data_IF_419799881288
#
_entry.id   IF_419799881288
#
_cell.length_a   1.000
_cell.length_b   1.000
_cell.length_c   1.000
_cell.angle_alpha   90.00
_cell.angle_beta   90.00
_cell.angle_gamma   90.00
#
_symmetry.space_group_name_H-M   'P 1'
#
loop_
_entity.id
_entity.type
_entity.pdbx_description
1 polymer ?
#
# COMPACT_ATOMS: atom_id res chain seq x y z
N UNK A 1 -9.98 9.78 24.94
CA UNK A 1 -10.08 9.17 23.07
C UNK A 1 -9.50 7.82 23.59
N UNK A 2 -9.93 6.82 22.89
CA UNK A 2 -9.84 5.33 23.27
C UNK A 2 -8.42 5.32 23.30
N UNK A 3 -7.71 4.21 24.11
CA UNK A 3 -6.57 3.90 23.56
C UNK A 3 -6.33 2.97 22.93
N UNK A 4 -7.31 1.74 22.22
CA UNK A 4 -7.41 0.99 21.70
C UNK A 4 -8.45 0.69 21.52
N UNK A 5 -8.63 0.33 19.95
CA UNK A 5 -10.40 -0.01 19.78
C UNK A 5 -10.23 -1.82 19.54
N UNK A 6 -11.25 -2.51 19.27
CA UNK A 6 -11.39 -4.33 19.29
C UNK A 6 -12.77 -4.25 18.28
N UNK A 7 -12.86 -5.51 17.13
CA UNK A 7 -14.02 -5.26 16.78
C UNK A 7 -13.82 -7.19 16.65
N UNK A 8 -14.89 -7.73 17.43
CA UNK A 8 -15.20 -8.86 17.59
C UNK A 8 -16.58 -9.30 18.16
N UNK A 9 -16.67 -10.94 18.88
CA UNK A 9 -18.12 -11.18 19.32
C UNK A 9 -18.12 -10.88 20.80
N UNK A 10 -16.96 -10.95 21.56
CA UNK A 10 -16.80 -10.75 22.47
C UNK A 10 -16.92 -8.87 23.36
N UNK A 11 -17.47 -8.37 24.29
CA UNK A 11 -17.81 -7.30 25.12
C UNK A 11 -16.70 -7.38 25.86
N UNK A 12 -15.30 -6.69 25.46
CA UNK A 12 -13.90 -7.00 26.50
C UNK A 12 -13.87 -5.49 27.44
N UNK A 13 -13.68 -5.36 28.45
CA UNK A 13 -13.32 -4.10 29.13
C UNK A 13 -11.83 -4.15 28.72
N UNK A 14 -11.09 -2.66 28.67
CA UNK A 14 -10.11 -2.42 27.99
C UNK A 14 -8.75 -3.12 28.77
N UNK A 15 -9.19 -3.33 29.90
CA UNK A 15 -8.48 -4.11 31.12
C UNK A 15 -7.94 -5.66 30.75
N UNK A 16 -9.39 -6.22 30.17
CA UNK A 16 -9.39 -7.56 29.62
C UNK A 16 -8.78 -7.87 28.58
N UNK A 17 -8.90 -7.23 27.75
CA UNK A 17 -8.76 -7.30 26.09
C UNK A 17 -6.65 -7.22 26.49
N UNK A 18 -6.60 -6.13 26.81
CA UNK A 18 -5.05 -5.71 27.68
C UNK A 18 -4.25 -7.09 27.89
N UNK A 19 -5.27 -7.83 28.81
CA UNK A 19 -4.54 -9.06 29.59
C UNK A 19 -4.39 -10.25 28.81
N UNK A 20 -5.70 -10.54 27.82
CA UNK A 20 -5.34 -11.17 26.84
C UNK A 20 -4.25 -11.42 25.89
N UNK A 21 -4.62 -10.01 25.02
CA UNK A 21 -3.10 -9.37 24.57
C UNK A 21 -2.00 -9.77 24.85
N UNK A 22 -1.47 -9.64 26.28
CA UNK A 22 -0.34 -10.08 26.57
C UNK A 22 0.34 -11.54 26.70
N UNK A 23 -1.11 -12.18 26.25
CA UNK A 23 -0.80 -14.27 26.16
C UNK A 23 -1.10 -14.52 24.75
N UNK A 24 -1.34 -13.52 24.08
CA UNK A 24 -2.02 -13.61 22.50
C UNK A 24 -0.83 -14.05 21.91
N UNK A 25 -0.49 -15.68 21.05
CA UNK A 25 0.62 -15.46 20.19
C UNK A 25 -0.56 -16.42 18.84
N UNK A 26 -0.82 -15.71 17.54
CA UNK A 26 -1.65 -15.91 16.72
C UNK A 26 -0.62 -16.91 15.81
N UNK A 27 -0.81 -17.41 15.21
CA UNK A 27 -0.21 -18.30 14.25
C UNK A 27 0.14 -17.19 13.03
N UNK A 28 -1.43 -17.10 12.57
CA UNK A 28 -1.30 -15.62 11.57
C UNK A 28 -1.79 -14.39 11.91
N UNK A 29 -1.68 -13.19 11.23
CA UNK A 29 -2.32 -12.24 11.39
C UNK A 29 -2.28 -11.45 10.13
N UNK A 30 -3.32 -10.84 10.20
CA UNK A 30 -3.55 -9.48 9.00
C UNK A 30 -3.21 -8.37 9.61
N UNK A 31 -2.18 -7.44 8.82
CA UNK A 31 -2.08 -6.38 9.02
C UNK A 31 -2.56 -4.91 8.45
N UNK A 32 -3.06 -3.99 9.03
CA UNK A 32 -3.71 -3.12 7.62
C UNK A 32 -3.08 -1.63 9.05
N UNK A 33 -2.88 -0.63 7.99
CA UNK A 33 -2.50 0.81 8.45
C UNK A 33 -3.03 1.87 7.88
N UNK A 34 -3.43 2.69 8.81
CA UNK A 34 -4.20 3.88 8.50
C UNK A 34 -2.53 5.38 8.24
N UNK A 35 -2.95 5.99 7.56
CA UNK A 35 -2.45 6.96 7.00
C UNK A 35 -3.01 8.14 6.77
N UNK A 36 -2.38 9.28 6.89
CA UNK A 36 -2.92 10.63 6.57
C UNK A 36 -2.99 10.43 5.28
N UNK A 37 -2.72 10.57 4.04
CA UNK A 37 -2.97 10.16 2.65
C UNK A 37 -2.21 9.35 2.19
N UNK A 38 -2.49 8.71 1.13
CA UNK A 38 -1.49 8.17 -0.06
C UNK A 38 -0.11 8.63 0.17
N UNK A 39 0.04 10.09 -0.29
CA UNK A 39 1.25 10.81 -0.27
C UNK A 39 1.83 11.13 0.79
N UNK A 40 1.36 11.43 1.76
CA UNK A 40 1.82 11.62 3.35
C UNK A 40 1.14 10.33 4.21
N UNK A 41 2.68 9.08 4.20
CA UNK A 41 2.43 7.97 4.85
C UNK A 41 2.33 7.96 6.25
N UNK A 42 2.53 9.06 6.83
CA UNK A 42 2.61 9.41 8.40
C UNK A 42 1.76 8.31 9.13
N UNK A 43 1.65 7.15 9.59
CA UNK A 43 0.99 6.54 9.88
C UNK A 43 0.07 7.21 11.61
N UNK A 44 -0.93 6.81 10.83
CA UNK A 44 -2.26 7.35 11.84
C UNK A 44 -2.92 6.05 13.15
N UNK A 45 -2.68 4.41 13.03
CA UNK A 45 -2.89 3.68 13.28
C UNK A 45 -2.37 2.89 12.75
N UNK A 46 -2.24 1.45 13.40
CA UNK A 46 -2.43 -0.36 13.39
C UNK A 46 -3.17 -0.86 13.48
N UNK A 47 -4.26 -1.65 12.44
CA UNK A 47 -4.35 -2.71 12.59
C UNK A 47 -4.24 -4.33 12.55
N UNK A 48 -4.85 -4.52 13.57
CA UNK A 48 -4.47 -6.08 13.48
C UNK A 48 -5.55 -7.08 13.41
N UNK A 49 -5.76 -8.06 12.70
CA UNK A 49 -6.82 -8.94 12.50
C UNK A 49 -6.13 -10.56 13.30
N UNK A 50 -6.75 -10.93 14.55
CA UNK A 50 -5.88 -11.69 15.05
C UNK A 50 -6.42 -13.61 14.39
N UNK A 51 -7.73 -13.15 14.24
CA UNK A 51 -8.19 -14.38 13.55
C UNK A 51 -9.43 -13.55 12.40
N UNK A 52 -10.00 -14.39 12.12
CA UNK A 52 -11.40 -13.81 11.05
C UNK A 52 -12.73 -13.40 11.74
N UNK A 53 -12.38 -12.81 12.84
CA UNK A 53 -13.97 -12.28 13.45
C UNK A 53 -12.97 -11.44 14.61
N UNK A 54 -11.87 -11.28 14.71
CA UNK A 54 -11.49 -10.45 16.38
C UNK A 54 -10.57 -9.78 15.69
N UNK A 55 -10.44 -8.35 15.69
CA UNK A 55 -8.99 -7.69 15.29
C UNK A 55 -9.01 -6.52 16.41
N UNK A 56 -7.70 -5.78 16.90
CA UNK A 56 -7.32 -4.67 17.29
C UNK A 56 -6.71 -3.53 16.37
N UNK A 57 -7.14 -2.31 16.87
CA UNK A 57 -6.65 -1.13 16.35
C UNK A 57 -6.07 -0.70 17.49
N UNK A 58 -4.46 -0.20 17.41
CA UNK A 58 -3.91 0.69 18.28
C UNK A 58 -3.54 2.34 17.05
N UNK A 59 -4.12 3.35 17.95
CA UNK A 59 -3.93 4.96 17.58
C UNK A 59 -2.61 5.21 17.57
N UNK A 60 -2.03 6.13 16.73
CA UNK A 60 -0.74 6.55 16.72
C UNK A 60 -0.77 8.24 16.75
N UNK A 61 -1.46 8.92 15.55
CA UNK A 61 -2.01 9.81 15.69
C UNK A 61 -3.76 10.16 15.84
N UNK A 62 -4.15 11.25 16.22
CA UNK A 62 -3.19 12.71 16.92
C UNK A 62 -2.55 12.12 18.34
N UNK A 63 -3.27 11.27 19.22
CA UNK A 63 -2.84 10.72 20.25
C UNK A 63 -2.43 9.31 20.17
N UNK A 64 -1.06 9.25 20.91
CA UNK A 64 -0.67 7.95 20.11
C UNK A 64 -0.84 6.80 21.53
N UNK A 65 -1.30 5.79 21.18
CA UNK A 65 -1.77 4.51 22.22
C UNK A 65 -0.66 4.21 23.10
N UNK A 66 -0.97 4.30 24.68
CA UNK A 66 -0.34 3.85 25.77
C UNK A 66 0.43 2.23 25.29
N UNK A 67 -0.57 1.53 24.61
CA UNK A 67 -0.53 0.05 24.31
C UNK A 67 -0.13 -0.29 22.95
N UNK A 68 0.80 0.83 22.11
CA UNK A 68 1.27 0.34 20.81
C UNK A 68 2.55 -0.71 21.14
N UNK A 69 2.75 -0.83 22.68
CA UNK A 69 3.91 -1.72 22.24
C UNK A 69 3.58 -3.50 22.32
N UNK A 70 1.99 -3.28 22.61
CA UNK A 70 1.90 -4.80 22.17
C UNK A 70 1.22 -5.27 20.43
N UNK A 71 1.11 -3.69 20.20
CA UNK A 71 0.94 -3.99 18.53
C UNK A 71 2.57 -4.62 17.92
N UNK A 72 3.13 -4.66 18.21
CA UNK A 72 4.70 -4.80 18.07
C UNK A 72 5.35 -5.80 18.67
N UNK A 73 5.27 -5.93 19.84
CA UNK A 73 4.81 -7.16 20.13
C UNK A 73 4.16 -8.21 19.26
N UNK A 74 2.62 -8.48 19.08
CA UNK A 74 2.15 -9.12 17.99
C UNK A 74 2.29 -9.58 16.92
N UNK A 75 3.60 -8.17 16.28
CA UNK A 75 3.87 -8.32 15.06
C UNK A 75 4.87 -9.22 15.09
N UNK A 76 6.35 -8.79 16.17
CA UNK A 76 6.79 -9.88 16.19
C UNK A 76 6.66 -11.32 16.62
N UNK A 77 5.56 -11.62 16.79
CA UNK A 77 5.69 -13.12 16.93
C UNK A 77 6.11 -13.87 15.93
N UNK A 78 6.97 -15.13 15.64
CA UNK A 78 6.78 -15.85 14.69
C UNK A 78 5.38 -16.65 14.47
N UNK A 79 5.54 -16.27 12.99
CA UNK A 79 3.61 -16.29 12.15
C UNK A 79 4.28 -15.83 10.81
N UNK A 80 2.74 -16.15 10.01
CA UNK A 80 2.70 -15.72 9.01
C UNK A 80 2.29 -13.86 8.96
N UNK A 81 2.63 -12.98 8.18
CA UNK A 81 2.22 -12.05 8.32
C UNK A 81 1.65 -11.37 7.01
N UNK A 82 -0.15 -11.56 7.21
CA UNK A 82 -0.89 -11.47 5.56
C UNK A 82 -0.85 -9.40 5.70
N UNK A 83 -0.53 -8.75 4.47
CA UNK A 83 -0.73 -7.85 4.34
C UNK A 83 -2.11 -7.71 2.98
N UNK A 84 -2.75 -6.58 2.56
CA UNK A 84 -3.54 -6.38 1.42
C UNK A 84 -2.67 -5.33 0.58
N UNK A 85 -1.66 -5.96 -0.02
CA UNK A 85 -0.85 -4.89 -1.10
C UNK A 85 0.44 -4.58 -0.26
N UNK A 86 1.14 -5.33 0.16
CA UNK A 86 1.92 -5.49 1.18
C UNK A 86 2.94 -3.86 1.43
N UNK A 87 3.65 -3.62 -0.05
CA UNK A 87 4.63 -2.67 -0.09
C UNK A 87 3.80 -1.51 1.02
N UNK A 88 2.37 -0.71 0.91
CA UNK A 88 2.34 0.33 1.23
C UNK A 88 2.32 0.45 3.15
N UNK A 89 2.01 -0.65 3.49
CA UNK A 89 1.68 -0.92 4.65
C UNK A 89 3.46 -0.85 5.59
N UNK A 90 4.11 -2.24 4.96
CA UNK A 90 5.66 -1.93 5.20
C UNK A 90 6.47 -0.60 4.82
N UNK A 91 6.20 0.26 3.90
CA UNK A 91 6.48 1.27 4.01
C UNK A 91 6.56 2.20 5.25
N UNK A 92 5.05 2.32 5.17
CA UNK A 92 4.85 3.24 6.86
C UNK A 92 5.02 2.48 8.01
N UNK A 93 4.82 1.40 8.61
CA UNK A 93 5.71 0.96 9.56
C UNK A 93 7.19 0.91 9.75
N UNK A 94 7.88 1.01 8.07
CA UNK A 94 9.22 1.38 8.70
C UNK A 94 9.65 2.20 8.77
N UNK A 95 8.68 3.75 8.19
CA UNK A 95 9.06 4.73 8.17
C UNK A 95 8.69 5.41 10.16
N UNK A 96 8.17 5.00 10.15
CA UNK A 96 7.38 5.05 11.58
C UNK A 96 8.53 4.66 12.35
N UNK A 97 8.67 3.18 12.12
CA UNK A 97 9.99 2.74 13.08
C UNK A 97 11.34 3.34 12.85
N UNK A 98 11.39 4.12 12.06
CA UNK A 98 13.22 4.60 11.62
C UNK A 98 12.83 5.90 12.47
N UNK A 99 12.01 6.85 12.71
CA UNK A 99 11.97 8.15 12.76
C UNK A 99 11.81 7.84 14.48
N UNK A 100 10.81 6.93 15.01
CA UNK A 100 10.42 6.54 16.63
C UNK A 100 12.38 6.51 17.11
N UNK A 101 12.71 5.08 16.34
CA UNK A 101 14.14 4.55 17.09
C UNK A 101 15.23 5.92 17.24
N UNK A 102 15.12 7.14 16.11
CA UNK A 102 15.88 8.28 16.57
C UNK A 102 15.26 9.29 17.73
N UNK A 103 14.36 9.39 17.65
CA UNK A 103 13.81 10.05 19.18
C UNK A 103 14.26 9.35 20.44
N UNK A 104 14.58 8.11 20.48
CA UNK A 104 14.96 7.26 21.96
C UNK A 104 16.75 7.02 22.27
N UNK A 105 17.26 7.55 21.65
CA UNK A 105 18.62 7.75 21.86
C UNK A 105 19.64 6.73 22.81
N UNK A 106 19.62 5.24 22.49
CA UNK A 106 20.02 4.11 23.26
C UNK A 106 20.99 3.70 22.17
N UNK A 107 22.54 3.45 22.21
CA UNK A 107 23.59 3.12 21.59
C UNK A 107 23.38 1.89 21.39
N UNK A 108 22.58 0.99 22.17
CA UNK A 108 21.97 -0.62 21.48
C UNK A 108 20.87 -0.08 20.24
N UNK A 109 20.22 0.55 19.95
CA UNK A 109 18.58 1.08 18.67
C UNK A 109 20.15 1.21 17.70
N UNK A 110 21.49 1.45 17.44
CA UNK A 110 21.75 2.19 16.45
C UNK A 110 22.39 0.84 15.49
N UNK A 111 22.55 -0.11 15.86
CA UNK A 111 23.40 -1.28 15.32
C UNK A 111 22.12 -1.94 14.00
N UNK A 112 20.86 -1.52 14.14
CA UNK A 112 19.90 -2.23 12.98
C UNK A 112 19.05 -1.04 11.84
N UNK A 113 20.19 0.07 11.68
CA UNK A 113 20.12 1.43 11.10
C UNK A 113 18.87 1.00 9.23
N UNK A 114 19.58 0.00 8.69
CA UNK A 114 18.69 -1.06 7.74
C UNK A 114 17.47 -2.01 8.74
N UNK A 115 16.97 -1.79 9.16
CA UNK A 115 15.71 -2.18 9.78
C UNK A 115 15.50 -3.58 8.68
N UNK A 116 16.15 -3.79 7.85
CA UNK A 116 14.99 -4.85 7.03
C UNK A 116 16.55 -6.28 6.56
N UNK A 117 17.65 -5.73 7.00
CA UNK A 117 19.16 -6.38 7.14
C UNK A 117 18.69 -8.03 7.74
N UNK A 118 17.91 -8.31 8.32
CA UNK A 118 17.47 -9.31 8.76
C UNK A 118 16.66 -10.34 8.46
N UNK A 119 16.02 -9.64 7.39
CA UNK A 119 15.12 -10.33 6.39
C UNK A 119 15.66 -11.02 5.44
N UNK A 120 15.40 -12.40 5.41
CA UNK A 120 15.55 -14.09 4.61
C UNK A 120 15.29 -13.64 3.11
N UNK A 121 15.59 -12.78 2.21
CA UNK A 121 15.36 -12.44 0.97
C UNK A 121 14.44 -13.66 0.48
N UNK A 122 15.99 -15.01 0.58
CA UNK A 122 15.39 -16.06 -0.35
C UNK A 122 14.27 -17.30 0.62
N UNK A 123 14.19 -16.84 1.51
CA UNK A 123 12.62 -17.35 2.06
C UNK A 123 11.36 -16.70 2.25
N UNK A 124 11.40 -15.49 1.34
CA UNK A 124 10.81 -14.55 1.63
C UNK A 124 9.69 -14.30 3.32
N UNK A 125 11.39 -14.08 4.16
CA UNK A 125 11.14 -13.61 5.29
C UNK A 125 11.49 -12.62 6.26
N UNK A 126 10.44 -11.90 6.85
CA UNK A 126 10.34 -10.76 6.96
C UNK A 126 11.80 -10.25 8.21
N UNK A 127 11.90 -9.04 8.37
CA UNK A 127 12.95 -9.21 9.73
C UNK A 127 12.74 -8.99 11.06
N UNK A 128 13.93 -9.25 12.08
CA UNK A 128 13.08 -10.01 13.50
C UNK A 128 12.01 -9.06 13.73
N UNK A 129 12.17 -8.02 14.08
CA UNK A 129 10.82 -6.93 14.24
C UNK A 129 9.65 -7.59 14.25
N UNK A 130 9.28 -7.96 12.78
CA UNK A 130 8.09 -8.71 12.25
C UNK A 130 8.02 -10.36 12.62
N UNK A 131 9.35 -10.42 13.63
CA UNK A 131 8.98 -12.00 13.66
C UNK A 131 10.13 -13.18 13.01
N UNK A 132 10.56 -12.51 11.97
CA UNK A 132 10.93 -13.61 10.97
C UNK A 132 10.35 -14.39 10.67
N UNK A 133 8.77 -13.80 10.44
CA UNK A 133 7.83 -14.07 9.77
C UNK A 133 8.01 -14.61 8.21
N UNK A 134 6.95 -15.57 7.97
CA UNK A 134 6.29 -15.15 6.25
C UNK A 134 5.64 -14.47 5.90
N UNK A 135 5.92 -13.75 5.02
CA UNK A 135 5.40 -12.99 4.18
C UNK A 135 3.97 -13.23 3.64
N UNK A 136 2.87 -13.08 3.98
CA UNK A 136 1.70 -13.23 2.45
C UNK A 136 0.90 -11.87 2.22
N UNK A 137 0.60 -11.66 1.29
CA UNK A 137 -0.20 -11.00 0.41
C UNK A 137 -1.71 -11.76 -0.56
N UNK A 138 -2.45 -11.47 -0.42
CA UNK A 138 -3.54 -11.71 -1.10
C UNK A 138 -4.16 -10.64 -2.26
N UNK A 139 -3.46 -9.68 -2.32
CA UNK A 139 -3.47 -9.19 -4.13
C UNK A 139 -2.82 -9.61 -4.81
N UNK A 140 -1.57 -10.03 -4.50
CA UNK A 140 -0.11 -10.95 -5.27
C UNK A 140 -1.26 -11.97 -5.34
N UNK A 141 -1.89 -12.84 -4.87
CA UNK A 141 -2.35 -14.07 -5.12
C UNK A 141 -3.38 -13.79 -6.20
N UNK A 142 -4.06 -12.75 -5.97
CA UNK A 142 -5.31 -11.90 -6.95
C UNK A 142 -5.15 -11.96 -8.16
N UNK A 143 -3.78 -11.03 -8.27
CA UNK A 143 -3.29 -10.72 -9.55
C UNK A 143 -2.74 -11.96 -10.61
N UNK A 144 -2.19 -13.08 -9.97
CA UNK A 144 -1.26 -13.88 -10.55
C UNK A 144 -2.40 -15.02 -11.34
N UNK A 145 -3.35 -14.91 -10.24
CA UNK A 145 -4.78 -15.84 -10.69
C UNK A 145 -5.21 -14.66 -12.28
N UNK A 146 -5.17 -13.92 -12.55
CA UNK A 146 -6.02 -12.61 -12.96
C UNK A 146 -7.23 -12.84 -12.86
N UNK A 147 -7.83 -12.61 -11.59
CA UNK A 147 -8.58 -12.21 -11.18
C UNK A 147 -9.49 -10.67 -11.12
N UNK A 148 -10.69 -10.47 -11.55
CA UNK A 148 -11.37 -9.40 -11.91
C UNK A 148 -11.07 -8.02 -11.05
N UNK A 149 -10.80 -8.49 -9.58
CA UNK A 149 -11.26 -7.48 -9.13
C UNK A 149 -9.61 -6.86 -8.30
N UNK A 150 -9.53 -5.84 -8.64
CA UNK A 150 -7.84 -5.22 -8.11
C UNK A 150 -7.82 -4.36 -6.38
N UNK A 151 -9.18 -4.20 -5.77
CA UNK A 151 -9.03 -3.53 -4.76
C UNK A 151 -9.37 -4.05 -3.70
N UNK A 152 -9.49 -4.23 -2.57
CA UNK A 152 -9.49 -4.85 -1.33
C UNK A 152 -11.07 -4.82 -0.95
N UNK A 153 -11.49 -3.83 -1.62
CA UNK A 153 -13.34 -3.79 -0.97
C UNK A 153 -13.81 -4.45 -1.94
N UNK A 154 -13.59 -4.18 -3.37
CA UNK A 154 -14.20 -5.60 -4.37
C UNK A 154 -13.61 -6.93 -4.31
N UNK A 155 -12.63 -7.21 -3.58
CA UNK A 155 -12.14 -8.60 -3.59
C UNK A 155 -12.83 -9.32 -2.43
N UNK A 156 -13.18 -8.12 -1.34
CA UNK A 156 -13.98 -8.80 -0.13
C UNK A 156 -15.56 -8.61 -0.15
N UNK A 157 -15.85 -8.17 -1.43
CA UNK A 157 -17.42 -8.09 -1.89
C UNK A 157 -17.26 -9.34 -2.13
N UNK A 158 -16.72 -9.19 -3.44
CA UNK A 158 -16.78 -10.24 -4.38
C UNK A 158 -16.90 -11.90 -3.51
N UNK A 159 -15.38 -12.15 -3.29
CA UNK A 159 -15.29 -13.72 -2.61
C UNK A 159 -15.47 -14.02 -1.19
N UNK A 160 -15.54 -13.07 -0.50
CA UNK A 160 -16.54 -13.48 0.69
C UNK A 160 -17.42 -12.69 1.52
N UNK A 161 -18.23 -11.98 0.69
CA UNK A 161 -19.40 -11.25 0.97
C UNK A 161 -19.61 -10.24 1.70
N UNK A 162 -18.54 -9.51 2.27
CA UNK A 162 -18.15 -8.61 2.64
C UNK A 162 -18.09 -7.03 2.18
N UNK A 163 -18.88 -6.20 2.84
CA UNK A 163 -18.87 -4.52 2.54
C UNK A 163 -17.94 -4.34 3.22
N UNK A 164 -16.67 -3.62 2.87
CA UNK A 164 -16.10 -2.32 3.58
C UNK A 164 -16.20 -1.00 2.90
N UNK A 165 -15.87 -0.20 3.29
CA UNK A 165 -15.66 1.60 3.49
C UNK A 165 -14.37 1.28 2.33
N UNK A 166 -14.53 1.74 0.84
CA UNK A 166 -13.60 2.52 0.38
C UNK A 166 -12.59 3.66 0.95
N UNK A 167 -11.88 5.05 1.10
CA UNK A 167 -11.52 5.98 1.30
C UNK A 167 -12.25 6.72 0.97
N UNK A 168 -12.94 6.70 -0.43
CA UNK A 168 -13.82 7.94 -0.91
C UNK A 168 -14.95 7.37 -0.67
N UNK A 169 -15.41 6.15 -0.08
CA UNK A 169 -17.17 6.40 0.81
C UNK A 169 -17.11 7.19 1.61
N UNK A 170 -15.78 7.57 3.10
CA UNK A 170 -15.83 8.17 4.21
C UNK A 170 -14.83 9.77 4.06
N UNK A 171 -14.79 9.52 3.11
CA UNK A 171 -13.55 10.91 2.96
C UNK A 171 -14.05 12.18 1.69
N UNK A 172 -14.26 13.38 2.31
CA UNK A 172 -14.72 14.15 1.67
C UNK A 172 -13.92 14.91 0.80
N UNK A 173 -14.02 15.35 -0.67
CA UNK A 173 -12.88 16.28 -1.36
C UNK A 173 -12.34 16.96 -0.59
N UNK A 174 -10.62 17.39 -0.16
CA UNK A 174 -9.55 17.96 0.25
C UNK A 174 -9.58 17.59 1.62
N UNK A 175 -10.42 16.28 2.12
CA UNK A 175 -10.22 16.43 3.67
C UNK A 175 -9.04 14.95 3.11
N UNK A 176 -8.08 15.05 4.76
CA UNK A 176 -7.50 13.77 5.09
C UNK A 176 -7.76 12.77 6.52
N UNK A 177 -7.14 11.66 6.54
CA UNK A 177 -7.63 10.64 7.30
C UNK A 177 -7.51 11.11 9.13
N UNK A 178 -7.10 12.25 9.12
CA UNK A 178 -6.89 12.95 10.59
C UNK A 178 -8.24 13.74 10.92
N UNK A 179 -9.09 14.39 9.77
CA UNK A 179 -10.00 15.37 9.55
C UNK A 179 -11.20 14.03 9.97
N UNK A 180 -11.18 12.95 10.30
CA UNK A 180 -11.96 12.08 10.62
C UNK A 180 -11.79 11.67 12.12
N UNK A 181 -13.37 11.24 12.30
CA UNK A 181 -13.09 10.86 13.73
C UNK A 181 -12.38 9.38 13.99
N UNK A 182 -11.79 9.58 14.85
CA UNK A 182 -10.71 8.55 15.51
C UNK A 182 -11.46 7.02 15.40
N UNK A 183 -12.58 6.89 15.82
CA UNK A 183 -13.52 5.94 15.71
C UNK A 183 -14.04 5.01 14.31
N UNK A 184 -14.26 6.20 13.11
CA UNK A 184 -14.37 5.66 11.96
C UNK A 184 -13.20 5.02 11.60
N UNK A 185 -12.24 5.89 11.62
CA UNK A 185 -10.55 5.54 10.77
C UNK A 185 -10.26 3.63 11.79
N UNK A 186 -10.48 3.92 12.89
CA UNK A 186 -10.50 2.61 13.65
C UNK A 186 -11.40 1.49 13.20
N UNK A 187 -12.56 2.06 12.86
CA UNK A 187 -13.20 1.15 12.25
C UNK A 187 -13.42 0.06 10.98
N UNK A 188 -12.34 1.40 10.05
CA UNK A 188 -12.29 1.00 8.56
C UNK A 188 -10.89 0.26 8.71
N UNK A 189 -9.99 0.49 9.73
CA UNK A 189 -8.72 -0.47 9.55
C UNK A 189 -8.82 -1.89 10.34
N UNK A 190 -9.82 -1.66 11.21
CA UNK A 190 -10.22 -3.36 12.06
C UNK A 190 -11.42 -4.12 10.82
N UNK A 191 -11.93 -3.67 9.47
CA UNK A 191 -12.57 -4.21 8.91
C UNK A 191 -11.63 -4.44 7.67
N UNK A 192 -11.15 -3.95 7.40
CA UNK A 192 -9.69 -4.11 6.44
C UNK A 192 -8.45 -5.21 6.44
N UNK A 193 -8.39 -5.23 7.71
CA UNK A 193 -7.64 -5.95 8.62
C UNK A 193 -8.19 -7.97 8.60
N UNK A 194 -9.13 -7.17 8.79
CA UNK A 194 -10.58 -8.47 8.84
C UNK A 194 -11.05 -9.40 7.37
N UNK A 195 -11.12 -8.40 6.31
CA UNK A 195 -10.83 -8.68 4.94
C UNK A 195 -10.28 -9.09 4.61
N UNK A 196 -9.03 -8.66 4.89
CA UNK A 196 -7.72 -9.58 4.34
C UNK A 196 -7.23 -10.92 4.64
N UNK A 197 -7.53 -10.73 5.32
CA UNK A 197 -7.48 -12.47 6.74
C UNK A 197 -8.13 -12.96 6.03
N UNK A 198 -9.11 -12.82 5.67
CA UNK A 198 -11.04 -13.99 5.47
C UNK A 198 -10.09 -13.84 4.00
N UNK A 199 -10.04 -13.12 2.85
CA UNK A 199 -9.70 -13.15 1.81
C UNK A 199 -8.17 -14.53 1.94
N UNK A 200 -7.36 -14.23 2.70
CA UNK A 200 -5.99 -15.30 2.36
C UNK A 200 -6.76 -16.55 3.00
N UNK A 201 -7.93 -16.60 3.99
CA UNK A 201 -8.20 -17.85 4.26
C UNK A 201 -9.14 -18.43 2.72
N UNK A 202 -9.70 -17.65 2.55
CA UNK A 202 -10.76 -17.85 1.27
C UNK A 202 -9.69 -18.50 0.31
N UNK A 203 -8.84 -18.01 -0.20
CA UNK A 203 -7.81 -18.15 -1.28
C UNK A 203 -6.98 -19.41 -0.90
N UNK A 204 -7.05 -19.83 0.54
CA UNK A 204 -6.32 -20.99 0.46
C UNK A 204 -4.62 -21.21 0.70
N UNK A 205 -4.82 -19.68 1.44
CA UNK A 205 -3.09 -18.70 1.61
C UNK A 205 -2.54 -19.72 2.15
N UNK A 206 -2.54 -20.55 3.59
CA UNK A 206 -1.36 -21.61 3.44
C UNK A 206 -0.87 -22.84 2.66
N UNK A 207 -1.08 -22.97 1.24
CA UNK A 207 -1.22 -24.06 0.13
C UNK A 207 -0.68 -23.36 -0.89
N UNK A 208 -0.43 -22.01 -0.66
CA UNK A 208 0.08 -21.46 -1.98
C UNK A 208 2.07 -21.30 -1.57
N UNK A 209 1.80 -22.12 -0.20
CA UNK A 209 3.65 -22.50 0.10
C UNK A 209 3.91 -24.40 -0.29
N UNK A 210 2.55 -24.82 -0.82
CA UNK A 210 2.69 -26.15 -0.55
C UNK A 210 3.21 -26.53 -2.36
N UNK A 211 3.53 -27.95 -2.32
CA UNK A 211 3.90 -28.20 -3.77
C UNK A 211 2.87 -28.68 -4.52
N UNK A 212 1.15 -28.92 -4.47
CA UNK A 212 0.63 -29.82 -4.71
C UNK A 212 -0.22 -28.58 -5.55
N UNK A 213 -0.79 -28.33 -6.33
CA UNK A 213 -2.03 -27.14 -6.67
C UNK A 213 -3.35 -27.75 -6.03
N UNK A 214 -4.08 -26.42 -5.97
CA UNK A 214 -5.16 -26.78 -5.32
C UNK A 214 -6.12 -25.69 -5.57
N UNK A 215 -7.39 -26.02 -5.49
CA UNK A 215 -8.39 -25.32 -5.96
C UNK A 215 -9.38 -24.71 -4.80
N UNK A 216 -9.60 -23.47 -5.10
CA UNK A 216 -10.40 -22.47 -3.80
C UNK A 216 -11.58 -22.57 -4.24
N UNK A 217 -12.64 -22.29 -3.78
CA UNK A 217 -14.32 -22.18 -4.56
C UNK A 217 -15.07 -20.71 -3.44
N UNK A 218 -15.70 -19.90 -4.07
CA UNK A 218 -16.76 -19.31 -3.64
C UNK A 218 -18.17 -18.87 -4.20
N UNK A 219 -18.66 -18.72 -2.86
CA UNK A 219 -20.27 -18.10 -3.44
C UNK A 219 -20.45 -16.93 -3.74
N UNK A 220 -21.00 -17.12 -5.25
CA UNK A 220 -21.27 -15.63 -5.65
C UNK A 220 -22.36 -14.31 -4.70
N UNK A 221 -21.52 -13.59 -4.33
CA UNK A 221 -22.68 -12.29 -4.06
C UNK A 221 -23.88 -12.11 -4.69
N UNK A 222 -24.72 -12.87 -5.04
CA UNK A 222 -26.07 -12.44 -5.59
C UNK A 222 -26.68 -11.35 -5.05
N UNK A 223 -26.70 -10.71 -4.05
CA UNK A 223 -27.62 -9.37 -3.17
C UNK A 223 -26.75 -8.12 -3.60
N UNK A 224 -25.57 -7.89 -4.20
CA UNK A 224 -24.58 -7.23 -5.14
C UNK A 224 -24.44 -7.17 -5.73
N UNK A 225 -24.63 -7.79 -6.91
CA UNK A 225 -24.36 -8.38 -7.83
C UNK A 225 -23.09 -8.96 -8.00
N UNK A 226 -23.15 -9.87 -9.02
CA UNK A 226 -22.03 -10.50 -9.68
C UNK A 226 -22.31 -10.82 -11.11
N UNK A 227 -20.59 -10.84 -11.58
CA UNK A 227 -20.40 -11.62 -13.15
C UNK A 227 -21.41 -12.72 -12.69
N UNK A 228 -22.54 -13.44 -13.76
CA UNK A 228 -22.60 -14.41 -13.69
C UNK A 228 -22.06 -15.40 -14.48
N UNK A 229 -21.13 -14.99 -15.60
CA UNK A 229 -19.94 -15.47 -16.03
C UNK A 229 -18.81 -16.17 -15.37
N UNK A 230 -18.24 -15.20 -14.46
CA UNK A 230 -17.28 -15.36 -13.68
C UNK A 230 -16.95 -17.50 -12.72
N UNK A 231 -16.18 -17.78 -13.25
CA UNK A 231 -16.15 -19.23 -12.41
C UNK A 231 -15.93 -19.30 -11.01
N UNK A 232 -16.84 -19.91 -10.19
CA UNK A 232 -16.71 -19.33 -8.67
C UNK A 232 -15.61 -20.84 -8.17
N UNK A 233 -15.01 -21.31 -9.01
CA UNK A 233 -13.72 -21.70 -8.68
C UNK A 233 -12.68 -21.64 -9.30
N UNK A 234 -11.23 -21.38 -8.44
CA UNK A 234 -10.16 -21.43 -9.26
C UNK A 234 -9.45 -22.06 -8.89
N UNK A 235 -8.36 -22.92 -9.89
CA UNK A 235 -7.24 -23.79 -9.90
C UNK A 235 -5.94 -22.75 -9.35
N UNK A 236 -5.20 -23.19 -8.89
CA UNK A 236 -3.71 -22.57 -8.71
C UNK A 236 -3.12 -23.46 -9.14
N UNK A 237 -2.31 -23.47 -10.19
CA UNK A 237 -1.72 -24.27 -10.41
C UNK A 237 -0.10 -24.36 -9.96
N UNK A 238 0.88 -24.79 -10.22
CA UNK A 238 2.36 -25.07 -9.81
C UNK A 238 3.75 -23.49 -9.92
N UNK A 239 3.13 -23.55 -11.59
CA UNK A 239 3.60 -22.42 -11.94
C UNK A 239 3.19 -20.79 -11.35
N UNK A 240 1.94 -21.27 -11.30
CA UNK A 240 1.47 -19.65 -10.81
C UNK A 240 1.55 -19.60 -8.75
N UNK A 241 2.25 -20.46 -7.92
CA UNK A 241 2.88 -20.45 -6.54
C UNK A 241 4.30 -19.94 -6.66
N UNK A 242 4.74 -20.89 -7.87
CA UNK A 242 6.20 -20.07 -8.10
C UNK A 242 6.02 -18.75 -8.78
N UNK A 243 5.51 -18.24 -9.40
CA UNK A 243 5.54 -16.87 -9.51
C UNK A 243 5.27 -16.08 -8.01
N UNK A 244 4.42 -16.24 -7.57
CA UNK A 244 3.77 -16.35 -5.79
C UNK A 244 4.89 -16.14 -5.30
N UNK A 245 5.43 -16.89 -5.25
CA UNK A 245 6.56 -17.39 -4.14
C UNK A 245 7.97 -16.12 -4.32
N UNK A 246 8.02 -16.47 -5.54
CA UNK A 246 8.90 -15.40 -6.16
C UNK A 246 8.92 -14.06 -6.14
N UNK A 247 7.68 -13.38 -5.90
CA UNK A 247 6.89 -11.93 -5.92
C UNK A 247 6.76 -11.63 -4.36
N UNK A 248 6.77 -13.02 -3.69
CA UNK A 248 7.13 -12.68 -1.78
C UNK A 248 8.42 -12.33 -1.50
N UNK A 249 9.63 -13.00 -2.40
CA UNK A 249 10.54 -12.98 -2.20
C UNK A 249 11.41 -11.25 -2.54
N UNK A 250 10.34 -10.87 -3.31
CA UNK A 250 10.62 -9.29 -3.79
C UNK A 250 10.42 -8.38 -2.78
N UNK A 251 9.57 -8.48 -2.23
CA UNK A 251 8.84 -7.25 -1.02
C UNK A 251 9.95 -6.68 -0.44
N UNK A 252 10.70 -7.97 0.44
CA UNK A 252 11.56 -8.02 1.11
C UNK A 252 12.96 -7.17 0.54
N UNK A 253 13.43 -7.58 -0.59
CA UNK A 253 14.25 -7.27 -1.53
C UNK A 253 14.30 -5.51 -1.50
N UNK A 254 12.57 -5.05 -2.41
CA UNK A 254 12.71 -4.10 -2.58
C UNK A 254 12.63 -3.00 -1.57
N UNK A 255 11.99 -3.25 -0.15
CA UNK A 255 12.03 -2.83 1.31
C UNK A 255 13.16 -2.09 1.58
N UNK A 256 14.44 -3.30 1.15
CA UNK A 256 15.59 -3.14 1.39
C UNK A 256 16.16 -2.12 0.48
N UNK A 257 16.18 -2.19 -0.75
CA UNK A 257 16.52 -1.56 -1.86
C UNK A 257 15.90 0.00 -1.68
N UNK A 258 14.97 0.63 -1.95
CA UNK A 258 14.26 1.64 -1.13
C UNK A 258 14.49 2.27 -0.13
N UNK A 259 15.09 1.42 1.14
CA UNK A 259 15.71 2.32 2.15
C UNK A 259 17.51 2.52 2.10
N UNK A 260 17.69 2.02 1.44
CA UNK A 260 19.57 2.39 0.93
C UNK A 260 19.06 3.74 0.02
N UNK A 261 17.95 3.74 -1.15
CA UNK A 261 18.44 5.17 -2.01
C UNK A 261 19.03 5.12 -2.78
N UNK A 262 18.89 6.52 -3.51
CA UNK A 262 20.29 6.27 -4.60
C UNK A 262 20.91 7.50 -4.21
N UNK A 263 22.86 7.63 -3.77
CA UNK A 263 23.10 8.50 -3.97
C UNK A 263 23.05 9.72 -4.85
N UNK A 264 22.60 10.55 -4.99
CA UNK A 264 22.51 11.71 -6.34
C UNK A 264 24.24 12.53 -5.74
N UNK A 265 24.44 13.18 -7.14
CA UNK A 265 25.75 14.40 -6.99
C UNK A 265 25.25 16.10 -6.67
N UNK A 266 24.89 16.15 -6.04
CA UNK A 266 24.21 17.70 -5.91
C UNK A 266 24.36 18.95 -6.99
N UNK A 267 25.59 19.00 -6.80
CA UNK A 267 26.56 19.94 -7.28
C UNK A 267 26.24 19.67 -9.04
N UNK A 268 26.36 18.42 -9.30
CA UNK A 268 26.08 18.06 -10.77
C UNK A 268 24.64 18.71 -11.13
N UNK A 269 23.30 17.76 -10.53
CA UNK A 269 22.39 18.17 -10.40
C UNK A 269 21.77 19.93 -10.51
N UNK A 270 22.64 20.68 -9.70
CA UNK A 270 22.58 21.99 -9.53
C UNK A 270 23.31 22.65 -10.74
N UNK A 271 24.37 22.20 -11.12
CA UNK A 271 24.92 22.95 -12.58
C UNK A 271 23.83 22.86 -13.98
N UNK A 272 23.36 21.19 -13.96
CA UNK A 272 22.73 21.47 -14.89
C UNK A 272 21.13 22.17 -14.72
N UNK A 273 20.51 22.35 -13.29
CA UNK A 273 19.49 22.70 -13.29
C UNK A 273 20.20 24.52 -13.78
N UNK A 274 20.99 25.35 -13.02
CA UNK A 274 21.43 26.43 -13.96
C UNK A 274 21.53 26.15 -15.37
N UNK A 275 22.00 25.50 -16.19
CA UNK A 275 22.48 25.76 -17.49
C UNK A 275 21.33 25.33 -18.06
N UNK A 276 20.40 24.65 -17.56
CA UNK A 276 19.05 24.21 -18.15
C UNK A 276 18.09 25.40 -18.44
N UNK A 277 17.79 26.33 -17.34
CA UNK A 277 17.21 27.17 -16.78
C UNK A 277 17.69 28.96 -17.86
N UNK A 278 19.11 28.71 -17.97
CA UNK A 278 19.54 29.92 -18.30
C UNK A 278 19.27 29.83 -20.33
N UNK A 279 19.55 28.47 -20.16
CA UNK A 279 19.02 27.75 -22.12
C UNK A 279 17.63 27.73 -22.12
N UNK A 280 16.50 27.45 -20.98
CA UNK A 280 15.44 27.36 -21.58
C UNK A 280 14.56 29.74 -21.52
N UNK A 281 15.44 30.03 -20.91
CA UNK A 281 15.10 31.51 -20.61
C UNK A 281 15.62 32.10 -21.97
N UNK A 282 17.17 32.05 -22.43
CA UNK A 282 16.98 32.68 -23.45
C UNK A 282 16.35 31.88 -24.62
N UNK A 283 15.68 30.69 -25.03
CA UNK A 283 14.84 30.00 -26.03
C UNK A 283 13.36 31.22 -26.03
N UNK A 284 13.18 30.94 -24.51
CA UNK A 284 11.87 31.48 -24.65
C UNK A 284 12.00 32.79 -25.14
N UNK A 285 12.86 33.98 -24.87
CA UNK A 285 13.19 35.69 -25.15
C UNK A 285 13.08 35.47 -26.60
N UNK A 286 13.91 34.28 -27.28
CA UNK A 286 13.69 34.72 -28.75
C UNK A 286 12.52 34.42 -29.16
N UNK A 287 11.62 32.93 -28.80
CA UNK A 287 10.41 32.72 -28.94
C UNK A 287 9.60 34.06 -28.77
N UNK A 288 9.76 34.88 -27.53
CA UNK A 288 8.65 35.96 -27.25
C UNK A 288 8.82 37.13 -28.06
N UNK A 289 10.51 37.09 -28.75
CA UNK A 289 10.42 38.19 -29.84
C UNK A 289 9.47 37.69 -31.52
N UNK A 290 9.75 36.62 -31.46
CA UNK A 290 9.08 36.29 -32.75
C UNK A 290 7.21 36.25 -32.66
N UNK A 291 7.08 36.69 -31.30
CA UNK A 291 5.91 36.63 -30.88
C UNK A 291 4.68 35.65 -30.59
N UNK A 292 5.50 34.91 -30.14
CA UNK A 292 4.96 33.33 -29.58
C UNK A 292 5.24 32.83 -27.97
N UNK A 293 4.45 32.00 -27.16
CA UNK A 293 5.15 31.80 -26.06
C UNK A 293 5.48 29.94 -26.41
N UNK A 294 6.47 29.32 -26.49
CA UNK A 294 6.96 28.04 -26.71
C UNK A 294 6.01 26.67 -26.18
N UNK A 295 5.82 27.34 -24.86
CA UNK A 295 4.89 26.30 -23.92
C UNK A 295 3.14 26.68 -24.18
N UNK A 296 2.81 26.77 -25.44
CA UNK A 296 1.17 27.10 -25.95
C UNK A 296 1.45 26.46 -27.48
N UNK A 297 1.23 25.64 -27.57
CA UNK A 297 1.04 24.71 -28.73
C UNK A 297 0.41 25.36 -29.88
N UNK A 298 -1.24 25.88 -29.55
CA UNK A 298 -1.68 26.78 -30.51
C UNK A 298 -1.03 28.12 -30.91
N UNK A 299 -0.42 28.88 -30.52
CA UNK A 299 0.84 29.72 -30.94
C UNK A 299 1.94 29.40 -31.25
N UNK A 300 2.17 28.55 -31.44
CA UNK A 300 3.82 27.49 -32.19
C UNK A 300 2.78 27.47 -33.29
N UNK A 301 1.57 27.10 -33.50
CA UNK A 301 1.17 25.93 -34.32
C UNK A 301 0.60 27.25 -35.42
N UNK A 302 0.21 28.66 -34.90
CA UNK A 302 -0.22 29.86 -35.93
C UNK A 302 0.86 29.93 -36.53
N UNK A 303 2.42 30.30 -35.72
CA UNK A 303 3.51 30.93 -35.88
C UNK A 303 3.96 30.18 -37.67
N UNK A 304 4.00 28.65 -37.18
CA UNK A 304 4.46 27.71 -38.05
C UNK A 304 3.78 27.87 -39.55
N UNK A 305 2.33 27.66 -39.09
CA UNK A 305 1.46 28.10 -40.29
C UNK A 305 1.84 29.09 -41.24
N UNK A 306 1.73 30.16 -40.66
CA UNK A 306 1.68 31.91 -41.54
C UNK A 306 3.37 31.30 -41.65
N UNK A 307 3.99 30.91 -41.45
CA UNK A 307 5.68 30.56 -41.95
C UNK A 307 5.60 29.86 -43.18
N UNK A 308 3.90 29.29 -43.58
CA UNK A 308 4.16 28.33 -44.56
C UNK A 308 4.44 26.68 -43.90
N UNK A 309 4.25 26.42 -43.34
CA UNK A 309 4.06 24.74 -42.72
C UNK A 309 2.73 24.29 -42.80
N UNK A 310 2.03 23.43 -43.19
CA UNK A 310 1.20 22.55 -43.45
C UNK A 310 1.12 21.45 -41.94
N UNK A 311 0.36 22.20 -40.94
CA UNK A 311 0.55 21.15 -39.87
C UNK A 311 -1.39 20.97 -40.12
N UNK A 312 -1.41 19.31 -39.45
CA UNK A 312 -2.96 18.85 -39.27
C UNK A 312 -3.33 19.58 -38.10
N UNK A 313 -5.02 19.26 -38.34
CA UNK A 313 -5.51 20.03 -36.95
C UNK A 313 -5.31 18.25 -35.64
N UNK A 314 -5.23 18.80 -34.50
CA UNK A 314 -5.47 17.32 -33.44
C UNK A 314 -6.80 17.17 -33.76
N UNK A 315 -6.91 15.71 -33.07
CA UNK A 315 -8.13 14.56 -33.46
C UNK A 315 -9.82 15.61 -32.44
N UNK A 316 -9.42 16.64 -32.38
CA UNK A 316 -10.67 17.31 -31.09
C UNK A 316 -10.82 17.88 -32.78
N UNK A 317 -9.69 18.56 -33.89
CA UNK A 317 -9.99 19.67 -34.31
C UNK A 317 -9.75 21.07 -33.96
N UNK A 318 -9.83 21.17 -32.78
CA UNK A 318 -9.77 22.66 -32.43
C UNK A 318 -8.52 23.58 -32.31
N UNK A 319 -7.23 22.88 -32.67
CA UNK A 319 -6.01 23.32 -32.41
C UNK A 319 -4.74 22.82 -33.77
N UNK A 320 -3.90 23.42 -34.19
CA UNK A 320 -2.68 22.75 -34.73
C UNK A 320 -2.00 22.17 -34.35
N UNK A 321 -1.26 20.54 -34.52
CA UNK A 321 -1.03 19.50 -34.56
C UNK A 321 0.51 20.30 -34.18
N UNK A 322 1.85 20.28 -33.09
CA UNK A 322 2.71 20.49 -33.19
C UNK A 322 3.91 20.14 -32.53
N UNK A 323 3.59 18.53 -32.12
CA UNK A 323 3.98 17.70 -31.39
C UNK A 323 4.34 16.58 -32.06
N UNK A 324 4.88 15.60 -31.62
CA UNK A 324 5.23 14.19 -31.95
C UNK A 324 3.57 13.14 -32.60
N UNK A 325 2.79 13.36 -32.68
CA UNK A 325 1.73 12.89 -32.98
C UNK A 325 0.99 13.66 -34.49
N UNK A 326 1.92 13.53 -35.08
CA UNK A 326 1.71 13.47 -36.70
C UNK A 326 1.79 12.40 -37.20
#
# INVERSE_FOLDING_TARGET
>A
MPNIAYYGPHDYSEEQLIERLKSEHPSVIAIDTETISLKDRTLIGIGIALNEREAVYFPILPDCSKYLYLAWRLMSTPGVKVFFNALYDLYALTEYRADSDMGRGSEYQIADLDGWRGAKVQEARLPGWLGGGQLADPSAMGHIQALPNNSLQDTARAYISMTIDAISDILEPRQTMLDLPTSVVAKKCLEDSIATLRIFYKQRGPEWWETDPHTWDYEANWYDGCDPFEPTSYTVTQAMKDCYQIDMKLIPLLMRMSRRGMALRSDLVEDWYERTSKAQLFMQDICTKEGFEPGKPQQVGMVLAERGSFLPFTPSGKQLATGNDI
#
